data_IF_630947060554
#
_entry.id   IF_630947060554
#
_cell.length_a   1.000
_cell.length_b   1.000
_cell.length_c   1.000
_cell.angle_alpha   90.00
_cell.angle_beta   90.00
_cell.angle_gamma   90.00
#
_symmetry.space_group_name_H-M   'P 1'
#
loop_
_entity.id
_entity.type
_entity.pdbx_description
1 polymer ?
#
# COMPACT_ATOMS: atom_id res chain seq x y z
N UNK A 1 0.92 13.31 16.68
CA UNK A 1 1.17 13.12 15.70
C UNK A 1 1.80 14.22 14.69
N UNK A 2 1.89 14.85 15.68
CA UNK A 2 2.52 17.12 15.08
C UNK A 2 3.52 16.78 14.82
N UNK A 3 4.73 15.77 15.29
CA UNK A 3 6.00 16.01 14.66
C UNK A 3 6.62 15.53 13.38
N UNK A 4 5.23 14.49 12.93
CA UNK A 4 5.09 14.06 11.36
C UNK A 4 4.33 15.18 10.36
N UNK A 5 3.99 16.04 10.51
CA UNK A 5 2.85 16.79 9.82
C UNK A 5 3.57 17.05 8.74
N UNK A 6 2.84 16.95 7.83
CA UNK A 6 3.08 17.80 6.46
C UNK A 6 2.69 19.04 6.23
N UNK A 7 3.13 20.08 5.78
CA UNK A 7 3.12 21.29 5.44
C UNK A 7 2.29 21.86 4.04
N UNK A 8 1.59 22.36 4.19
CA UNK A 8 0.37 22.40 2.55
C UNK A 8 1.08 22.96 1.89
N UNK A 9 0.93 22.03 0.38
CA UNK A 9 2.00 22.07 -0.89
C UNK A 9 1.36 23.45 -1.37
N UNK A 10 0.06 24.38 -1.45
CA UNK A 10 -0.03 25.25 -1.96
C UNK A 10 -0.29 26.35 -1.04
N UNK A 11 0.16 27.71 -1.62
CA UNK A 11 0.66 28.37 -2.18
C UNK A 11 1.91 27.49 -2.40
N UNK A 12 2.76 26.97 -3.69
CA UNK A 12 4.15 26.48 -3.84
C UNK A 12 4.63 27.38 -3.36
N UNK A 13 6.00 27.60 -2.86
CA UNK A 13 6.54 28.54 -1.42
C UNK A 13 8.01 27.84 -1.43
N UNK A 14 9.39 28.41 -0.83
CA UNK A 14 9.99 27.54 -0.54
C UNK A 14 9.82 26.76 1.13
N UNK A 15 10.06 25.33 0.80
CA UNK A 15 10.08 24.57 2.16
C UNK A 15 11.13 23.90 2.21
N UNK A 16 12.21 24.39 2.13
CA UNK A 16 13.37 23.57 2.96
C UNK A 16 13.99 23.82 3.97
N UNK A 17 13.32 25.15 4.84
CA UNK A 17 13.70 25.21 6.29
C UNK A 17 13.56 23.68 7.20
N UNK A 18 14.72 23.42 7.69
CA UNK A 18 14.27 22.24 8.72
C UNK A 18 13.43 22.32 9.61
N UNK A 19 12.87 21.12 9.88
CA UNK A 19 11.87 20.49 10.94
C UNK A 19 12.62 20.37 11.92
N UNK A 20 11.80 20.42 13.20
CA UNK A 20 12.58 20.08 14.36
C UNK A 20 12.35 18.25 14.53
N UNK A 21 11.57 17.81 13.59
CA UNK A 21 12.22 16.48 13.90
C UNK A 21 13.60 15.70 12.93
N UNK A 22 13.80 16.75 11.72
CA UNK A 22 15.39 16.86 10.99
C UNK A 22 16.21 17.34 11.98
N UNK A 23 16.10 18.01 12.39
CA UNK A 23 17.25 18.41 13.47
C UNK A 23 17.10 18.07 14.55
N UNK A 24 16.40 17.02 15.30
CA UNK A 24 16.81 16.27 16.28
C UNK A 24 17.41 15.15 15.87
N UNK A 25 17.15 14.54 14.42
CA UNK A 25 17.84 13.26 14.19
C UNK A 25 19.63 13.68 13.58
N UNK A 26 19.47 15.22 12.75
CA UNK A 26 20.61 15.55 12.67
C UNK A 26 21.80 15.67 13.77
N UNK A 27 21.35 16.25 14.60
CA UNK A 27 21.92 16.50 16.06
C UNK A 27 22.39 14.82 16.66
N UNK A 28 21.68 13.99 16.70
CA UNK A 28 22.22 12.92 16.86
C UNK A 28 23.60 12.12 16.48
N UNK A 29 23.13 12.12 14.70
CA UNK A 29 24.06 11.73 13.40
C UNK A 29 25.13 12.35 13.50
N UNK A 30 25.26 14.05 14.51
CA UNK A 30 26.20 14.76 14.21
C UNK A 30 26.85 13.83 15.74
N UNK A 31 26.44 14.03 16.74
CA UNK A 31 26.94 12.85 17.90
C UNK A 31 27.19 11.55 17.76
N UNK A 32 27.51 10.94 16.15
CA UNK A 32 27.91 9.59 16.26
C UNK A 32 27.39 8.69 15.83
N UNK A 33 25.71 8.83 16.25
CA UNK A 33 24.64 7.90 15.48
C UNK A 33 24.93 7.14 14.48
N UNK A 34 24.61 5.78 14.12
CA UNK A 34 25.24 5.35 12.98
C UNK A 34 26.44 5.50 11.97
N UNK A 35 27.43 6.11 13.16
CA UNK A 35 28.58 5.75 12.86
C UNK A 35 29.43 4.53 12.56
N UNK A 36 29.25 3.52 13.56
CA UNK A 36 30.14 1.71 13.41
C UNK A 36 29.18 1.35 12.35
N UNK A 37 27.92 1.55 11.81
CA UNK A 37 27.48 0.66 10.84
C UNK A 37 27.78 1.07 10.05
N UNK A 38 28.09 2.85 9.52
CA UNK A 38 28.60 2.91 7.84
C UNK A 38 29.81 2.54 8.21
N UNK A 39 30.83 2.68 9.11
CA UNK A 39 32.58 2.23 8.77
C UNK A 39 31.85 0.52 8.84
N UNK A 40 31.08 -0.41 9.17
CA UNK A 40 31.29 -1.59 9.00
C UNK A 40 30.53 -1.59 7.68
N UNK A 41 29.82 -1.12 6.52
CA UNK A 41 29.06 -1.13 5.80
C UNK A 41 30.73 -0.75 5.06
N UNK A 42 31.58 -0.01 4.74
CA UNK A 42 32.17 0.84 4.12
C UNK A 42 33.39 -0.38 4.36
N UNK A 43 33.76 -1.42 4.90
CA UNK A 43 34.63 -2.61 4.71
C UNK A 43 33.99 -3.18 3.24
N UNK A 44 33.29 -3.15 2.69
CA UNK A 44 32.88 -4.05 1.48
C UNK A 44 31.69 -3.58 1.24
N UNK A 45 31.85 -2.12 0.26
CA UNK A 45 30.49 -1.14 -0.16
C UNK A 45 29.62 -1.50 -0.76
N UNK A 46 28.29 -1.74 -0.65
CA UNK A 46 26.88 -2.18 -1.68
C UNK A 46 26.39 -0.92 -1.90
N UNK A 47 25.26 -1.03 -2.74
CA UNK A 47 24.17 0.05 -2.70
C UNK A 47 23.25 -0.08 -1.55
N UNK A 48 23.82 0.60 -0.50
CA UNK A 48 22.45 1.11 -0.02
C UNK A 48 21.03 1.50 -0.29
N UNK A 49 20.24 0.79 0.16
CA UNK A 49 18.43 0.49 0.20
C UNK A 49 18.28 0.99 1.32
N UNK A 50 17.25 1.79 1.11
CA UNK A 50 16.46 2.51 2.57
C UNK A 50 15.02 2.76 2.25
N UNK A 51 13.84 1.73 3.49
CA UNK A 51 12.56 2.68 3.55
C UNK A 51 12.56 3.43 4.47
N UNK A 52 13.65 3.94 4.97
CA UNK A 52 13.25 4.75 6.06
C UNK A 52 14.63 5.69 5.52
N UNK A 53 14.46 7.12 5.79
CA UNK A 53 15.44 8.17 5.99
C UNK A 53 16.32 8.41 6.38
N UNK A 54 16.32 7.94 7.83
CA UNK A 54 17.26 7.56 9.03
C UNK A 54 18.95 7.09 8.33
N UNK A 55 18.63 6.19 8.06
CA UNK A 55 19.91 4.97 7.98
C UNK A 55 20.53 5.96 6.37
N UNK A 56 19.81 6.49 5.11
CA UNK A 56 20.57 7.12 4.29
C UNK A 56 21.14 8.51 5.09
N UNK A 57 20.45 9.13 5.71
CA UNK A 57 21.68 9.97 6.42
C UNK A 57 22.51 9.89 7.27
N UNK A 58 22.46 8.80 7.82
CA UNK A 58 24.00 7.90 8.39
C UNK A 58 25.29 7.92 7.16
N UNK A 59 24.54 7.36 6.09
CA UNK A 59 25.43 7.35 4.99
C UNK A 59 26.09 8.19 4.38
N UNK A 60 25.42 9.26 4.43
CA UNK A 60 25.48 10.32 4.10
C UNK A 60 26.41 11.72 4.78
N UNK A 61 26.33 11.52 5.94
CA UNK A 61 27.07 12.15 7.04
C UNK A 61 28.47 11.38 7.49
N UNK A 62 28.55 9.95 7.00
CA UNK A 62 29.58 9.45 7.45
C UNK A 62 30.46 8.87 7.04
N UNK A 63 30.38 9.23 5.44
CA UNK A 63 30.91 9.25 4.55
C UNK A 63 31.10 7.78 4.19
N UNK A 64 30.24 7.26 3.61
CA UNK A 64 29.97 5.89 3.07
C UNK A 64 30.11 6.08 1.31
N UNK A 65 30.80 5.00 1.13
CA UNK A 65 31.47 5.17 -0.51
C UNK A 65 30.59 4.51 -1.19
N UNK A 66 29.78 3.96 -1.20
CA UNK A 66 28.69 3.47 -2.08
C UNK A 66 27.31 4.05 -2.59
N UNK A 67 26.39 3.86 -3.69
CA UNK A 67 25.63 4.57 -3.20
C UNK A 67 24.07 4.35 -2.48
N UNK A 68 23.27 5.55 -2.19
CA UNK A 68 22.70 5.61 -1.32
C UNK A 68 21.31 5.98 -2.02
N UNK A 69 20.34 4.93 -1.27
CA UNK A 69 19.02 5.11 -1.89
C UNK A 69 17.75 5.37 -1.00
N UNK A 70 17.03 6.09 -1.15
CA UNK A 70 15.99 6.14 -0.43
C UNK A 70 14.82 6.16 -0.64
N UNK A 71 13.79 4.96 -0.43
CA UNK A 71 12.13 4.82 -0.93
C UNK A 71 11.30 5.36 0.06
N UNK A 72 10.71 6.15 -0.44
CA UNK A 72 9.55 6.61 -0.26
C UNK A 72 7.82 5.88 -0.02
N UNK A 73 7.88 5.50 0.60
CA UNK A 73 6.26 5.20 1.05
C UNK A 73 5.29 5.40 0.42
N UNK A 74 4.80 6.45 1.38
CA UNK A 74 3.65 7.14 0.93
C UNK A 74 3.28 7.65 -0.17
N UNK A 75 1.94 8.54 -0.15
CA UNK A 75 1.53 9.35 -1.62
C UNK A 75 2.01 11.19 -1.17
N UNK A 76 2.28 11.23 0.21
CA UNK A 76 3.57 12.67 0.40
C UNK A 76 4.26 12.23 0.75
N UNK A 77 4.95 14.01 1.37
CA UNK A 77 5.87 13.56 2.59
C UNK A 77 6.34 14.56 3.01
N UNK A 78 6.63 14.69 4.47
CA UNK A 78 7.20 15.48 5.52
C UNK A 78 8.62 15.98 5.13
N UNK A 79 8.75 17.11 5.63
CA UNK A 79 9.89 17.99 5.73
C UNK A 79 11.44 17.06 6.06
N UNK A 80 11.16 16.25 7.01
CA UNK A 80 12.45 15.38 7.39
C UNK A 80 12.59 14.36 6.76
N UNK A 81 12.46 14.05 5.25
CA UNK A 81 12.81 12.76 4.61
C UNK A 81 13.33 13.83 3.37
N UNK A 82 12.99 14.84 3.70
CA UNK A 82 14.69 15.38 2.88
C UNK A 82 15.80 15.58 3.30
N UNK A 83 17.41 15.98 3.27
CA UNK A 83 18.27 15.94 4.06
C UNK A 83 18.27 17.23 4.75
N UNK A 84 19.17 17.65 5.68
CA UNK A 84 19.25 18.36 6.67
C UNK A 84 20.05 19.47 5.53
N UNK A 85 21.33 18.98 5.15
CA UNK A 85 21.86 20.29 3.64
C UNK A 85 21.27 19.36 2.40
N UNK A 86 19.74 19.60 1.74
CA UNK A 86 18.84 19.09 0.73
C UNK A 86 19.81 19.16 -0.70
N UNK A 87 20.65 20.52 -0.91
CA UNK A 87 21.34 20.78 -2.11
C UNK A 87 22.50 20.36 -2.14
N UNK A 88 23.29 19.85 -1.26
CA UNK A 88 24.41 19.17 -1.66
C UNK A 88 24.27 17.60 -1.47
N UNK A 89 23.02 17.10 -1.39
CA UNK A 89 22.86 15.66 -0.84
C UNK A 89 23.31 14.80 -1.94
N UNK A 90 23.69 13.47 -1.97
CA UNK A 90 23.84 12.59 -3.02
C UNK A 90 23.18 11.52 -2.85
N UNK A 91 22.12 11.48 -2.00
CA UNK A 91 21.20 10.32 -1.81
C UNK A 91 20.32 10.65 -2.90
N UNK A 92 19.95 9.57 -3.19
CA UNK A 92 19.14 9.27 -4.79
C UNK A 92 17.60 8.96 -4.41
N UNK A 93 16.28 9.28 -4.35
CA UNK A 93 14.79 9.17 -4.04
C UNK A 93 14.41 8.47 -4.73
N UNK A 94 14.07 7.56 -4.52
CA UNK A 94 12.99 6.40 -5.45
C UNK A 94 11.26 6.69 -4.72
N UNK A 95 10.72 7.38 -5.73
CA UNK A 95 9.27 8.04 -4.91
C UNK A 95 8.15 7.32 -5.66
N UNK A 96 6.77 7.72 -4.89
CA UNK A 96 5.87 6.63 -5.52
C UNK A 96 4.94 7.28 -7.10
N UNK A 97 5.38 8.67 -6.98
CA UNK A 97 4.37 9.75 -7.69
C UNK A 97 5.48 11.15 -8.29
N UNK A 98 4.73 11.66 -9.07
CA UNK A 98 4.75 13.40 -9.18
C UNK A 98 4.81 13.80 -7.83
N UNK A 99 3.99 13.80 -6.99
CA UNK A 99 3.42 14.83 -5.94
C UNK A 99 4.36 14.41 -4.85
N UNK A 100 5.26 13.42 -4.95
CA UNK A 100 6.55 13.63 -4.05
C UNK A 100 7.84 14.17 -4.30
N UNK A 101 7.34 13.64 -5.90
CA UNK A 101 8.82 14.48 -6.73
C UNK A 101 8.75 15.98 -6.24
N UNK A 102 7.84 16.52 -6.53
CA UNK A 102 7.79 17.86 -6.31
C UNK A 102 7.73 18.51 -4.63
N UNK A 103 7.08 17.43 -4.04
CA UNK A 103 7.38 17.98 -2.57
C UNK A 103 9.21 17.64 -2.12
N UNK A 104 9.58 16.67 -2.41
CA UNK A 104 11.22 16.87 -2.53
C UNK A 104 12.09 18.36 -3.17
N UNK A 105 11.80 18.48 -4.28
CA UNK A 105 12.14 19.84 -4.61
C UNK A 105 11.90 21.20 -3.87
N UNK A 106 10.52 21.42 -3.73
CA UNK A 106 10.14 22.30 -2.84
C UNK A 106 10.97 22.26 -1.30
N UNK A 107 11.57 21.00 -0.91
CA UNK A 107 12.31 20.98 0.31
C UNK A 107 14.04 21.50 0.29
N UNK A 108 14.52 21.47 -1.57
CA UNK A 108 15.59 21.98 -2.04
C UNK A 108 16.38 20.55 -2.15
N UNK A 109 16.25 19.25 -2.38
CA UNK A 109 16.43 17.92 -3.16
C UNK A 109 16.47 18.16 -4.32
N UNK A 110 17.80 18.06 -5.01
CA UNK A 110 17.79 18.50 -6.57
C UNK A 110 16.50 17.62 -7.05
N UNK A 111 16.25 17.83 -8.25
CA UNK A 111 15.29 17.25 -9.58
C UNK A 111 16.07 16.03 -9.97
N UNK A 112 17.26 15.57 -10.47
CA UNK A 112 18.36 14.79 -11.03
C UNK A 112 18.81 13.81 -9.73
N UNK A 113 18.05 14.29 -8.44
CA UNK A 113 18.35 13.19 -7.77
C UNK A 113 17.24 12.10 -7.04
N UNK A 114 15.91 12.45 -7.61
CA UNK A 114 14.79 11.79 -7.27
C UNK A 114 14.13 11.49 -8.79
N UNK A 115 13.89 9.91 -8.69
CA UNK A 115 13.60 9.20 -9.72
C UNK A 115 12.15 8.84 -9.16
N UNK A 116 10.89 8.46 -9.93
CA UNK A 116 10.12 8.64 -9.87
C UNK A 116 9.49 6.82 -10.64
N UNK A 117 9.69 5.62 -9.58
CA UNK A 117 9.74 4.33 -9.41
C UNK A 117 7.95 4.43 -9.33
N UNK A 118 7.44 4.59 -8.34
CA UNK A 118 6.06 3.78 -8.07
C UNK A 118 6.15 3.10 -6.54
N UNK A 119 5.04 2.64 -6.63
CA UNK A 119 4.68 1.89 -5.04
C UNK A 119 5.70 0.65 -5.11
N UNK A 120 6.06 0.28 -4.08
CA UNK A 120 7.05 -1.32 -4.22
C UNK A 120 5.68 -2.37 -3.86
N UNK A 121 5.91 -2.60 -4.67
CA UNK A 121 4.91 -4.07 -4.83
C UNK A 121 4.90 -5.35 -4.67
N UNK A 122 4.50 -6.39 -4.06
CA UNK A 122 4.94 -7.88 -4.07
C UNK A 122 4.94 -8.42 -5.90
N UNK A 123 6.15 -8.87 -6.23
CA UNK A 123 6.31 -9.57 -7.90
C UNK A 123 5.30 -10.61 -7.84
N UNK A 124 5.26 -11.28 -7.10
CA UNK A 124 4.19 -12.47 -7.02
C UNK A 124 2.92 -12.48 -6.94
N UNK A 125 2.71 -11.17 -6.84
CA UNK A 125 0.96 -10.83 -7.07
C UNK A 125 1.22 -9.71 -8.27
N UNK A 126 1.90 -9.36 -8.56
CA UNK A 126 2.08 -8.86 -10.26
C UNK A 126 2.30 -9.81 -11.24
N UNK A 127 3.32 -10.64 -11.10
CA UNK A 127 3.78 -11.80 -12.12
C UNK A 127 4.66 -11.06 -13.50
N UNK A 128 5.57 -10.65 -13.18
CA UNK A 128 6.95 -10.32 -14.32
C UNK A 128 6.05 -9.00 -15.12
N UNK A 129 7.25 -8.81 -15.69
CA UNK A 129 6.87 -7.73 -17.07
C UNK A 129 5.52 -7.40 -17.34
N UNK A 130 5.10 -9.02 -17.74
CA UNK A 130 3.51 -8.99 -18.60
C UNK A 130 2.28 -8.95 -17.69
N UNK A 131 3.03 -8.59 -16.32
CA UNK A 131 1.80 -8.93 -15.76
C UNK A 131 0.57 -9.30 -15.41
N UNK A 132 1.00 -11.10 -15.82
CA UNK A 132 0.04 -12.23 -15.92
C UNK A 132 -0.48 -12.63 -14.77
N UNK A 133 -0.04 -12.26 -13.66
CA UNK A 133 -0.81 -12.78 -12.33
C UNK A 133 -2.11 -11.45 -11.78
N UNK A 134 -1.49 -10.22 -11.95
CA UNK A 134 -2.15 -9.41 -11.15
C UNK A 134 -3.65 -9.52 -12.69
N UNK A 135 -3.62 -9.61 -14.11
CA UNK A 135 -4.52 -9.69 -14.68
C UNK A 135 -5.22 -10.65 -14.61
N UNK A 136 -4.91 -11.80 -13.95
CA UNK A 136 -5.62 -12.91 -14.19
C UNK A 136 -6.65 -12.80 -12.88
N UNK A 137 -5.95 -11.93 -11.57
CA UNK A 137 -6.80 -12.13 -10.47
C UNK A 137 -7.67 -11.26 -10.51
N UNK A 138 -7.48 -9.99 -10.74
CA UNK A 138 -8.22 -8.95 -11.76
C UNK A 138 -9.95 -9.21 -12.39
N UNK A 139 -9.18 -10.04 -13.52
CA UNK A 139 -10.24 -10.58 -14.34
C UNK A 139 -11.30 -11.43 -13.47
N UNK A 140 -10.31 -12.41 -12.41
CA UNK A 140 -11.51 -13.02 -11.35
C UNK A 140 -12.26 -12.24 -10.49
N UNK A 141 -11.96 -11.35 -9.92
CA UNK A 141 -12.40 -10.54 -8.62
C UNK A 141 -13.42 -9.47 -9.19
N UNK A 142 -13.28 -8.82 -10.67
CA UNK A 142 -14.21 -8.40 -11.55
C UNK A 142 -15.50 -8.98 -11.46
N UNK A 143 -15.29 -10.94 -11.36
CA UNK A 143 -16.57 -11.39 -11.71
C UNK A 143 -17.10 -11.22 -9.98
N UNK A 144 -16.43 -11.43 -9.07
CA UNK A 144 -16.99 -11.41 -7.44
C UNK A 144 -17.78 -9.91 -7.19
N UNK A 145 -17.35 -8.72 -7.68
CA UNK A 145 -17.31 -7.03 -7.16
C UNK A 145 -18.73 -7.04 -8.14
N UNK A 146 -18.75 -7.59 -9.41
CA UNK A 146 -19.92 -7.07 -10.53
C UNK A 146 -20.84 -8.30 -10.47
N UNK A 147 -21.77 -8.53 -9.36
CA UNK A 147 -22.55 -9.80 -9.41
C UNK A 147 -24.16 -9.31 -10.59
N UNK A 148 -23.88 -8.55 -10.62
CA UNK A 148 -25.42 -7.88 -11.03
C UNK A 148 -24.83 -7.88 -13.26
N UNK A 149 -22.99 -7.40 -13.18
CA UNK A 149 -22.98 -7.53 -14.70
C UNK A 149 -22.88 -5.69 -15.10
N UNK A 150 -23.39 -5.21 -14.42
CA UNK A 150 -23.36 -3.96 -14.89
C UNK A 150 -22.22 -3.01 -15.02
N UNK A 151 -21.37 -3.05 -14.40
CA UNK A 151 -20.44 -2.72 -14.39
C UNK A 151 -19.57 -3.19 -16.16
N UNK A 152 -19.40 -5.03 -15.86
CA UNK A 152 -19.02 -5.76 -17.11
C UNK A 152 -19.59 -4.91 -18.29
N UNK A 153 -21.14 -5.19 -18.40
CA UNK A 153 -21.84 -4.65 -19.70
C UNK A 153 -21.91 -2.81 -20.01
N UNK A 154 -21.46 -2.17 -19.17
CA UNK A 154 -20.98 -0.74 -19.07
C UNK A 154 -19.84 -0.43 -19.41
N UNK A 155 -18.87 -0.93 -19.53
CA UNK A 155 -17.25 -1.09 -19.80
C UNK A 155 -16.60 -2.43 -20.61
N UNK A 156 -17.20 -2.84 -21.38
CA UNK A 156 -16.80 -4.04 -22.07
C UNK A 156 -15.18 -4.17 -22.68
N UNK A 157 -15.71 -3.11 -23.86
CA UNK A 157 -14.59 -2.55 -24.20
C UNK A 157 -13.08 -2.78 -23.40
N UNK A 158 -13.02 -1.94 -22.25
CA UNK A 158 -11.95 -2.03 -21.65
C UNK A 158 -11.77 -3.01 -21.18
N UNK A 159 -12.65 -3.54 -20.56
CA UNK A 159 -12.02 -5.23 -20.17
C UNK A 159 -11.40 -6.06 -20.86
N UNK A 160 -11.85 -6.03 -22.00
CA UNK A 160 -11.53 -7.07 -22.96
C UNK A 160 -9.92 -5.78 -23.65
N UNK A 161 -9.39 -5.16 -23.15
CA UNK A 161 -8.50 -4.20 -24.18
C UNK A 161 -7.56 -4.80 -22.84
N UNK A 162 -7.81 -4.65 -21.66
CA UNK A 162 -6.28 -5.01 -20.25
C UNK A 162 -6.47 -6.34 -19.67
N UNK A 163 -7.67 -7.31 -20.24
CA UNK A 163 -7.73 -8.56 -19.29
C UNK A 163 -8.30 -9.42 -20.55
N UNK A 164 -9.45 -9.46 -20.48
CA UNK A 164 -9.84 -10.48 -21.81
C UNK A 164 -11.50 -10.10 -21.86
N UNK A 165 -11.91 -10.78 -23.40
CA UNK A 165 -13.57 -10.79 -23.24
C UNK A 165 -13.86 -10.77 -22.05
N UNK A 166 -15.53 -10.25 -21.73
CA UNK A 166 -16.33 -10.52 -20.77
C UNK A 166 -17.32 -12.03 -20.75
N UNK A 167 -17.11 -12.40 -22.12
CA UNK A 167 -17.57 -14.01 -22.39
C UNK A 167 -16.22 -14.68 -22.00
N UNK A 168 -15.16 -14.40 -21.82
CA UNK A 168 -14.27 -15.36 -20.99
C UNK A 168 -13.83 -15.46 -19.93
N UNK A 169 -14.41 -14.20 -19.28
CA UNK A 169 -13.92 -14.17 -17.53
C UNK A 169 -14.85 -15.50 -17.07
N UNK A 170 -14.63 -16.22 -16.43
CA UNK A 170 -14.85 -17.53 -15.77
C UNK A 170 -14.88 -16.84 -14.28
N UNK A 171 -16.25 -17.63 -13.57
CA UNK A 171 -16.66 -17.10 -12.00
C UNK A 171 -15.72 -18.17 -11.59
N UNK A 172 -14.86 -17.49 -10.75
CA UNK A 172 -14.17 -18.24 -9.84
C UNK A 172 -14.16 -19.33 -8.65
N UNK A 173 -15.63 -19.73 -8.40
CA UNK A 173 -16.22 -20.78 -8.06
C UNK A 173 -15.58 -20.84 -6.67
N UNK A 174 -15.71 -19.28 -6.34
CA UNK A 174 -15.38 -19.15 -4.69
C UNK A 174 -16.21 -17.97 -4.03
N UNK A 175 -16.14 -17.72 -2.62
CA UNK A 175 -17.45 -16.89 -2.54
C UNK A 175 -16.68 -15.01 -2.44
N UNK A 176 -16.99 -14.07 -2.65
CA UNK A 176 -16.98 -12.65 -2.38
C UNK A 176 -15.66 -12.86 -1.04
N UNK A 177 -13.99 -12.67 -1.28
CA UNK A 177 -13.41 -12.42 -0.04
C UNK A 177 -12.81 -11.46 0.04
N UNK A 178 -13.18 -10.97 1.60
CA UNK A 178 -13.04 -9.32 1.88
C UNK A 178 -11.94 -9.96 2.89
N UNK A 179 -10.77 -8.87 2.42
CA UNK A 179 -9.86 -9.27 3.98
C UNK A 179 -9.44 -8.21 4.54
N UNK A 180 -9.71 -8.00 5.32
CA UNK A 180 -9.79 -6.60 6.78
C UNK A 180 -8.66 -6.49 7.10
N UNK A 181 -7.94 -5.78 7.29
CA UNK A 181 -6.32 -5.53 7.96
C UNK A 181 -6.37 -4.71 9.20
N UNK A 182 -5.49 -4.96 10.42
CA UNK A 182 -5.96 -4.46 11.60
C UNK A 182 -4.69 -3.59 11.19
N UNK A 183 -4.82 -2.14 11.93
CA UNK A 183 -3.73 -1.10 11.78
C UNK A 183 -2.43 -1.39 12.27
N UNK A 184 -1.03 -1.10 12.06
CA UNK A 184 -0.17 -1.70 12.44
C UNK A 184 0.32 -1.66 13.99
N UNK A 185 -0.61 -0.74 14.93
CA UNK A 185 -0.65 -0.75 16.04
C UNK A 185 -2.05 -1.79 16.71
N UNK A 186 -2.68 -2.55 16.30
CA UNK A 186 -3.67 -3.20 17.02
C UNK A 186 -5.08 -2.21 16.59
N UNK A 187 -4.94 -1.31 16.10
CA UNK A 187 -5.95 0.14 15.75
C UNK A 187 -7.00 -0.59 15.18
N UNK A 188 -7.90 -0.22 15.36
CA UNK A 188 -9.59 -0.74 14.92
C UNK A 188 -9.63 -2.13 14.85
N UNK A 189 -9.33 -2.76 15.70
CA UNK A 189 -9.46 -4.54 15.33
C UNK A 189 -11.18 -4.71 15.83
N UNK A 190 -11.85 -3.60 16.52
CA UNK A 190 -12.61 -3.47 16.72
C UNK A 190 -14.21 -3.95 15.24
N UNK A 191 -13.51 -3.39 14.19
CA UNK A 191 -14.53 -3.48 12.86
C UNK A 191 -14.14 -4.38 12.69
N UNK A 192 -12.98 -5.73 12.64
CA UNK A 192 -12.97 -6.93 12.18
C UNK A 192 -14.07 -7.57 12.95
N UNK A 193 -14.72 -7.15 14.41
CA UNK A 193 -15.50 -7.64 15.06
C UNK A 193 -17.35 -7.62 14.40
N UNK A 194 -17.38 -6.46 14.15
CA UNK A 194 -18.23 -6.03 13.99
C UNK A 194 -18.91 -6.73 12.22
N UNK A 195 -17.83 -6.58 11.34
CA UNK A 195 -17.98 -7.48 10.20
C UNK A 195 -18.02 -8.96 10.40
N UNK A 196 -17.79 -9.62 11.39
CA UNK A 196 -17.70 -11.08 11.68
C UNK A 196 -19.39 -11.02 12.75
N UNK A 197 -19.87 -10.15 12.79
CA UNK A 197 -20.90 -10.25 13.79
C UNK A 197 -22.18 -9.77 12.69
N UNK A 198 -22.10 -8.96 11.73
CA UNK A 198 -22.76 -8.58 10.89
C UNK A 198 -23.13 -9.46 9.65
N UNK A 199 -21.54 -10.12 9.08
CA UNK A 199 -21.47 -10.85 8.20
C UNK A 199 -21.71 -12.28 8.61
N UNK A 200 -21.98 -12.53 9.61
CA UNK A 200 -21.94 -13.71 10.34
C UNK A 200 -23.30 -14.90 9.30
N UNK A 201 -24.17 -14.46 9.20
CA UNK A 201 -25.22 -15.13 8.22
C UNK A 201 -24.43 -15.68 6.87
N UNK A 202 -24.00 -14.83 5.79
CA UNK A 202 -23.44 -14.83 4.75
C UNK A 202 -22.05 -15.47 4.98
N UNK A 203 -21.26 -15.61 5.85
CA UNK A 203 -20.25 -16.48 5.88
C UNK A 203 -20.50 -17.93 6.38
N UNK A 204 -21.74 -18.27 6.71
CA UNK A 204 -22.25 -19.71 7.29
C UNK A 204 -22.78 -20.05 6.30
N UNK A 205 -23.11 -19.17 5.08
CA UNK A 205 -23.90 -19.73 3.87
C UNK A 205 -22.93 -19.86 2.64
N UNK A 206 -21.41 -19.99 3.12
CA UNK A 206 -20.31 -19.85 2.27
C UNK A 206 -20.25 -18.54 1.18
N UNK A 207 -21.12 -17.45 1.38
CA UNK A 207 -21.54 -16.63 0.47
C UNK A 207 -20.13 -15.14 0.32
N UNK A 208 -19.73 -14.82 1.74
CA UNK A 208 -18.80 -14.21 1.73
C UNK A 208 -17.69 -15.06 2.92
N UNK A 209 -16.43 -15.02 2.34
CA UNK A 209 -15.19 -15.26 3.29
C UNK A 209 -14.47 -14.15 3.72
N UNK A 210 -14.26 -14.10 5.26
CA UNK A 210 -13.66 -12.69 5.73
C UNK A 210 -12.02 -13.47 5.72
N UNK A 211 -11.19 -12.88 5.58
CA UNK A 211 -9.99 -13.15 6.25
C UNK A 211 -9.59 -12.07 7.48
N UNK A 212 -9.31 -11.99 8.65
CA UNK A 212 -8.68 -11.03 9.93
C UNK A 212 -7.35 -10.81 9.79
N UNK A 213 -6.66 -9.90 9.26
CA UNK A 213 -5.09 -10.04 9.48
C UNK A 213 -4.75 -9.48 10.80
N UNK A 214 -4.01 -10.24 11.56
CA UNK A 214 -3.70 -9.87 12.94
C UNK A 214 -2.42 -9.59 12.91
N UNK A 215 -1.38 -10.05 11.15
CA UNK A 215 0.20 -10.03 11.20
C UNK A 215 1.00 -10.92 11.88
N UNK A 216 1.84 -10.07 12.93
CA UNK A 216 2.50 -10.68 13.64
C UNK A 216 2.22 -10.38 15.39
N UNK A 217 1.08 -9.63 15.29
CA UNK A 217 0.07 -9.05 16.42
C UNK A 217 -0.52 -10.36 17.10
N UNK A 218 0.08 -11.38 18.54
CA UNK A 218 -0.24 -12.04 18.90
C UNK A 218 -1.26 -11.83 19.67
N UNK A 219 -1.78 -10.58 20.28
CA UNK A 219 -2.94 -10.17 21.26
C UNK A 219 -4.03 -10.04 20.23
N UNK A 220 -4.02 -9.35 18.89
CA UNK A 220 -5.02 -9.42 18.18
C UNK A 220 -5.39 -10.56 17.55
N UNK A 221 -4.26 -11.73 17.46
CA UNK A 221 -4.59 -12.60 16.62
C UNK A 221 -5.94 -13.52 18.04
N UNK A 222 -5.06 -13.43 18.99
CA UNK A 222 -5.95 -14.26 20.38
C UNK A 222 -7.43 -13.33 20.32
N UNK A 223 -7.46 -12.00 20.26
CA UNK A 223 -8.83 -11.32 20.43
C UNK A 223 -9.72 -11.42 19.13
N UNK A 224 -9.23 -12.00 17.87
CA UNK A 224 -10.18 -12.48 16.96
C UNK A 224 -10.65 -14.15 17.24
N UNK A 225 -9.64 -14.76 17.71
CA UNK A 225 -9.55 -16.25 18.38
C UNK A 225 -10.96 -16.53 19.06
N UNK A 226 -11.06 -15.88 20.21
CA UNK A 226 -11.31 -15.77 21.55
C UNK A 226 -13.10 -15.99 20.63
N UNK A 227 -13.28 -14.31 20.13
CA UNK A 227 -14.49 -14.37 19.64
C UNK A 227 -15.12 -15.55 18.33
N UNK A 228 -14.68 -15.82 17.77
CA UNK A 228 -14.63 -16.90 16.40
C UNK A 228 -15.47 -17.96 17.81
N UNK A 229 -14.60 -18.68 18.58
CA UNK A 229 -14.84 -19.25 19.72
C UNK A 229 -16.25 -19.06 20.07
N UNK A 230 -16.37 -17.90 20.88
CA UNK A 230 -17.70 -17.50 21.81
C UNK A 230 -19.20 -17.55 20.77
N UNK A 231 -18.98 -17.23 19.42
CA UNK A 231 -19.98 -16.97 18.50
C UNK A 231 -19.84 -18.32 17.85
N UNK A 232 -19.56 -19.17 17.88
CA UNK A 232 -19.82 -20.91 17.16
C UNK A 232 -19.18 -20.40 15.78
N UNK A 233 -18.04 -19.40 15.23
CA UNK A 233 -17.18 -19.05 13.81
C UNK A 233 -15.94 -20.49 13.87
N UNK A 234 -15.50 -20.89 15.26
CA UNK A 234 -13.79 -21.39 15.45
C UNK A 234 -13.93 -22.34 13.90
N UNK A 235 -15.03 -23.38 13.52
CA UNK A 235 -15.46 -24.14 12.36
C UNK A 235 -15.96 -23.75 11.34
N UNK A 236 -15.82 -22.30 11.19
CA UNK A 236 -16.47 -21.69 9.66
C UNK A 236 -15.46 -21.88 9.07
N UNK A 237 -15.11 -22.78 8.27
CA UNK A 237 -13.82 -22.56 7.05
C UNK A 237 -14.18 -20.94 5.88
N UNK A 238 -15.04 -20.20 5.97
CA UNK A 238 -15.46 -18.61 5.86
C UNK A 238 -14.69 -17.63 6.39
N UNK A 239 -14.60 -17.54 7.79
CA UNK A 239 -13.84 -16.98 8.58
C UNK A 239 -12.58 -17.40 9.34
N UNK A 240 -11.33 -16.53 8.51
CA UNK A 240 -9.71 -17.29 8.82
C UNK A 240 -9.23 -16.07 9.23
N UNK A 241 -8.27 -16.46 10.54
CA UNK A 241 -7.15 -15.29 10.98
C UNK A 241 -5.98 -15.94 10.13
N UNK A 242 -5.56 -14.27 9.66
CA UNK A 242 -3.77 -14.40 9.51
C UNK A 242 -3.67 -13.95 10.29
N UNK A 243 -2.41 -14.83 10.66
CA UNK A 243 -1.44 -14.65 11.53
C UNK A 243 0.18 -15.75 11.12
N UNK A 244 1.01 -15.12 11.82
CA UNK A 244 2.37 -15.45 11.75
C UNK A 244 3.48 -15.16 12.73
N UNK A 245 4.51 -15.98 13.18
CA UNK A 245 5.34 -15.86 14.32
C UNK A 245 6.42 -14.35 13.89
N UNK A 246 6.80 -14.26 12.49
CA UNK A 246 7.26 -13.73 12.12
C UNK A 246 7.29 -12.82 10.99
N UNK A 247 7.97 -11.60 10.59
CA UNK A 247 7.79 -10.83 9.25
C UNK A 247 7.07 -11.63 8.08
N UNK A 248 8.48 -12.05 8.03
CA UNK A 248 8.93 -12.89 6.25
C UNK A 248 7.77 -13.83 6.04
N UNK A 249 7.50 -14.78 7.25
CA UNK A 249 6.31 -15.70 6.92
C UNK A 249 5.03 -14.99 6.77
N UNK A 250 4.95 -14.14 7.80
CA UNK A 250 3.85 -13.16 7.71
C UNK A 250 3.64 -12.72 6.21
N UNK A 251 4.23 -12.40 5.42
CA UNK A 251 4.36 -11.49 3.73
C UNK A 251 3.48 -12.80 3.27
N UNK A 252 5.01 -13.70 3.17
CA UNK A 252 4.39 -15.14 1.93
C UNK A 252 2.94 -15.47 2.48
N UNK A 253 2.11 -15.20 3.70
CA UNK A 253 1.01 -15.96 3.65
C UNK A 253 -0.09 -14.43 3.62
N UNK A 254 0.29 -13.06 3.34
CA UNK A 254 -0.58 -11.88 3.08
C UNK A 254 -0.23 -12.41 1.45
N UNK A 255 1.12 -12.27 1.42
CA UNK A 255 1.25 -12.28 -0.42
C UNK A 255 -0.36 -13.25 -1.34
N UNK A 256 0.12 -14.52 -0.80
CA UNK A 256 -0.98 -15.34 -0.77
C UNK A 256 -2.16 -15.40 -1.22
N UNK A 257 -2.93 -14.73 0.09
CA UNK A 257 -4.31 -14.62 0.07
C UNK A 257 -4.60 -13.05 -0.51
N UNK A 258 -3.99 -12.36 -0.85
CA UNK A 258 -4.07 -11.21 -1.46
C UNK A 258 -4.48 -11.46 -2.97
N UNK A 259 -3.87 -12.41 -3.63
CA UNK A 259 -4.43 -13.39 -5.10
C UNK A 259 -6.11 -13.60 -4.76
N UNK A 260 -6.61 -14.00 -4.12
CA UNK A 260 -7.61 -14.60 -3.74
C UNK A 260 -8.91 -13.76 -3.08
N UNK A 261 -8.30 -12.44 -2.72
CA UNK A 261 -8.97 -11.23 -1.68
C UNK A 261 -9.56 -10.43 -3.08
N UNK A 262 -11.02 -9.95 -2.50
CA UNK A 262 -11.62 -9.35 -3.83
C UNK A 262 -12.18 -7.74 -3.12
N UNK A 263 -11.79 -7.66 -1.97
CA UNK A 263 -12.02 -6.29 -1.12
C UNK A 263 -10.87 -6.50 -0.50
N UNK A 264 -10.14 -5.44 -0.02
CA UNK A 264 -9.19 -5.07 1.00
C UNK A 264 -9.68 -4.22 1.73
N UNK A 265 -9.84 -3.71 3.16
CA UNK A 265 -10.73 -3.26 3.89
C UNK A 265 -9.51 -3.12 5.04
N UNK A 266 -8.86 -1.73 5.14
CA UNK A 266 -7.92 -1.10 5.89
C UNK A 266 -8.17 0.00 6.50
N UNK A 267 -6.93 0.61 7.09
CA UNK A 267 -6.77 2.36 7.17
C UNK A 267 -6.52 2.82 6.21
N UNK A 268 -6.24 4.18 5.16
CA UNK A 268 -5.35 4.22 4.29
C UNK A 268 -3.79 4.37 4.79
N UNK A 269 -3.25 3.53 5.15
CA UNK A 269 -2.04 3.54 5.44
C UNK A 269 -1.15 3.15 4.26
N UNK A 270 -0.09 2.63 4.19
CA UNK A 270 0.44 1.25 3.01
C UNK A 270 -0.25 0.45 2.23
N UNK A 271 -0.70 -0.46 2.75
CA UNK A 271 -1.73 -1.06 1.81
C UNK A 271 -2.83 -0.22 1.00
N UNK A 272 -3.35 0.88 0.86
CA UNK A 272 -3.81 1.49 0.10
C UNK A 272 -3.39 1.30 -1.06
N UNK A 273 -1.25 1.43 -1.16
CA UNK A 273 -1.16 0.94 -2.71
C UNK A 273 -1.48 0.09 -3.22
N UNK A 274 -2.07 -1.44 -2.45
CA UNK A 274 -2.18 -2.51 -2.63
C UNK A 274 -3.74 -2.08 -4.40
N UNK A 275 -3.81 -1.26 -4.04
CA UNK A 275 -5.03 -1.23 -5.06
C UNK A 275 -4.75 -1.28 -7.02
N UNK A 276 -3.15 -0.69 -6.57
CA UNK A 276 -2.53 -1.55 -8.29
C UNK A 276 -2.65 -2.50 -8.34
N UNK A 277 -3.04 -3.81 -7.19
CA UNK A 277 -3.22 -5.01 -7.71
C UNK A 277 -4.74 -5.16 -8.24
N UNK A 278 -5.21 -4.15 -8.23
CA UNK A 278 -6.84 -4.28 -8.63
C UNK A 278 -7.39 -4.55 -7.49
N UNK A 279 -7.04 -4.05 -6.31
CA UNK A 279 -8.03 -4.41 -5.38
C UNK A 279 -8.73 -2.78 -4.88
N UNK A 280 -10.13 -2.60 -4.71
CA UNK A 280 -10.81 -2.15 -4.47
C UNK A 280 -10.50 -1.86 -2.79
N UNK A 281 -10.52 -0.36 -2.15
CA UNK A 281 -10.11 -0.33 -1.12
C UNK A 281 -11.47 0.33 -0.01
N UNK A 282 -11.42 -0.47 0.55
CA UNK A 282 -12.95 0.07 1.43
C UNK A 282 -11.91 0.77 2.73
N UNK A 283 -11.95 2.13 3.20
CA UNK A 283 -10.81 2.96 4.51
C UNK A 283 -11.91 2.79 5.16
N UNK A 284 -11.25 2.41 6.32
CA UNK A 284 -11.67 3.06 7.44
C UNK A 284 -11.12 4.70 7.78
N UNK A 285 -11.55 5.16 9.15
CA UNK A 285 -11.05 6.50 9.15
C UNK A 285 -9.78 6.91 9.74
N UNK A 286 -8.80 7.40 9.09
CA UNK A 286 -7.47 7.98 9.43
C UNK A 286 -6.70 8.51 10.30
N UNK A 287 -5.62 7.83 10.89
CA UNK A 287 -5.53 8.16 12.49
C UNK A 287 -4.45 8.88 12.64
N UNK A 288 -3.34 9.05 11.32
CA UNK A 288 -1.95 9.65 11.03
C UNK A 288 -2.36 11.02 10.05
N UNK A 289 -1.50 11.83 10.09
CA UNK A 289 -0.91 13.03 8.90
C UNK A 289 -0.80 11.94 7.31
N UNK A 290 0.18 11.02 7.41
CA UNK A 290 0.20 10.74 6.02
C UNK A 290 -0.75 9.94 5.67
N UNK A 291 -1.87 9.30 6.28
CA UNK A 291 -3.42 8.62 5.97
C UNK A 291 -3.88 9.54 5.54
N UNK A 292 -4.33 10.85 5.71
CA UNK A 292 -4.76 11.99 5.04
C UNK A 292 -4.56 12.37 3.57
N UNK A 293 -3.34 12.17 3.64
CA UNK A 293 -2.55 12.38 2.28
C UNK A 293 -3.01 10.59 1.66
N UNK A 294 -2.98 9.47 1.78
CA UNK A 294 -2.84 8.58 1.39
C UNK A 294 -4.36 8.35 0.73
N UNK A 295 -4.73 8.43 1.90
CA UNK A 295 -6.93 8.47 1.35
C UNK A 295 -6.92 9.81 0.10
N UNK A 296 -6.41 10.48 0.68
CA UNK A 296 -6.81 11.97 -0.97
C UNK A 296 -5.85 11.35 -2.31
N UNK A 297 -5.04 10.41 -2.01
CA UNK A 297 -4.78 10.12 -3.30
C UNK A 297 -5.47 8.67 -4.24
N UNK A 298 -6.12 7.73 -3.39
CA UNK A 298 -6.52 7.55 -3.24
C UNK A 298 -8.18 7.45 -3.94
N UNK A 299 -8.92 8.13 -2.98
CA UNK A 299 -9.77 9.04 -3.93
C UNK A 299 -9.90 9.41 -5.21
N UNK A 300 -8.77 10.06 -5.23
CA UNK A 300 -8.22 11.03 -6.49
C UNK A 300 -8.48 10.16 -7.86
N UNK A 301 -7.68 8.24 -7.47
CA UNK A 301 -7.73 7.62 -8.54
C UNK A 301 -9.03 6.73 -8.93
N UNK A 302 -10.02 6.87 -8.07
CA UNK A 302 -11.17 6.41 -7.71
C UNK A 302 -11.04 5.08 -7.40
N UNK A 303 -10.04 4.64 -7.03
CA UNK A 303 -9.86 2.92 -6.20
C UNK A 303 -9.89 2.90 -4.68
N UNK A 304 -10.73 3.90 -3.61
CA UNK A 304 -10.98 4.03 -2.85
C UNK A 304 -12.29 4.54 -2.78
N UNK A 305 -12.96 4.07 -1.28
CA UNK A 305 -13.90 4.36 -0.63
C UNK A 305 -14.04 4.63 0.62
N UNK A 306 -14.40 5.92 0.99
CA UNK A 306 -14.58 5.43 2.68
C UNK A 306 -15.73 4.87 3.33
N UNK A 307 -15.22 3.66 4.32
CA UNK A 307 -16.71 2.51 5.23
C UNK A 307 -17.58 3.80 5.64
N UNK A 308 -18.80 3.30 5.29
CA UNK A 308 -20.07 3.36 6.05
C UNK A 308 -19.67 3.34 7.47
N UNK A 309 -21.12 3.65 8.02
CA UNK A 309 -20.89 2.94 9.23
C UNK A 309 -20.93 1.52 9.27
N UNK A 310 -19.71 0.15 9.76
CA UNK A 310 -19.44 -1.00 9.59
C UNK A 310 -20.75 -1.71 10.02
N UNK A 311 -21.91 -1.14 11.04
CA UNK A 311 -23.12 -1.92 11.63
C UNK A 311 -23.75 -2.31 10.97
N UNK A 312 -23.80 -2.26 9.69
CA UNK A 312 -24.69 -1.79 8.38
C UNK A 312 -24.16 -2.60 7.01
N UNK A 313 -23.25 -3.35 7.10
CA UNK A 313 -22.44 -3.54 6.16
C UNK A 313 -22.42 -4.71 5.13
N UNK A 314 -23.80 -5.53 6.34
CA UNK A 314 -24.79 -6.40 5.56
C UNK A 314 -25.72 -5.90 4.28
N UNK A 315 -26.24 -4.39 4.52
CA UNK A 315 -26.71 -4.13 3.28
C UNK A 315 -25.94 -3.22 2.59
N UNK A 316 -25.23 -2.07 2.51
CA UNK A 316 -24.52 -1.01 2.19
C UNK A 316 -23.65 -2.06 1.34
N UNK A 317 -22.86 -2.75 1.58
CA UNK A 317 -21.99 -3.57 0.84
C UNK A 317 -22.16 -4.41 -0.22
N UNK A 318 -23.46 -4.81 -0.25
CA UNK A 318 -24.66 -5.43 -0.96
C UNK A 318 -24.89 -4.53 -2.14
N UNK A 319 -25.31 -3.21 -1.67
CA UNK A 319 -26.02 -2.47 -2.86
C UNK A 319 -25.10 -1.65 -3.80
N UNK A 320 -23.53 -1.63 -3.04
CA UNK A 320 -21.95 -1.30 -3.78
C UNK A 320 -21.87 -2.26 -4.88
N UNK A 321 -22.07 -3.88 -4.41
CA UNK A 321 -21.73 -4.99 -5.53
C UNK A 321 -22.74 -4.82 -6.46
N UNK A 322 -24.42 -4.87 -6.13
CA UNK A 322 -24.98 -4.72 -7.47
C UNK A 322 -25.26 -3.44 -8.15
N UNK A 323 -24.37 -2.47 -7.98
CA UNK A 323 -24.17 -1.38 -8.41
C UNK A 323 -23.31 -1.60 -9.72
N UNK A 324 -21.86 -2.51 -9.15
CA UNK A 324 -21.07 -2.88 -9.92
C UNK A 324 -20.18 -1.53 -9.44
N UNK A 325 -20.21 -0.81 -8.59
CA UNK A 325 -18.98 0.40 -8.02
C UNK A 325 -17.97 -0.31 -7.27
N UNK A 326 -18.06 -1.35 -6.75
CA UNK A 326 -16.18 -1.86 -6.20
C UNK A 326 -15.96 -2.71 -7.68
N UNK A 327 -16.40 -2.90 -8.36
CA UNK A 327 -15.40 -3.67 -9.94
C UNK A 327 -15.38 -2.33 -10.59
N UNK A 328 -15.79 -1.28 -10.15
CA UNK A 328 -15.12 0.30 -10.82
C UNK A 328 -13.96 0.53 -9.92
N UNK A 329 -13.86 0.86 -9.03
CA UNK A 329 -13.02 0.83 -8.14
C UNK A 329 -11.63 0.16 -8.14
N UNK A 330 -11.97 -1.60 -8.43
CA UNK A 330 -10.61 -1.96 -8.97
C UNK A 330 -10.45 -2.33 -10.01
N UNK A 331 -10.91 -1.71 -11.19
CA UNK A 331 -10.32 -1.61 -12.56
C UNK A 331 -9.54 -0.14 -12.68
N UNK A 332 -10.23 0.96 -11.93
CA UNK A 332 -8.98 2.12 -11.95
C UNK A 332 -8.16 2.09 -11.15
N UNK A 333 -7.82 1.06 -9.58
CA UNK A 333 -6.80 1.34 -9.01
C UNK A 333 -5.80 0.00 -9.98
N UNK A 334 -6.31 -0.43 -11.05
CA UNK A 334 -5.78 -1.51 -12.09
C UNK A 334 -5.01 -0.16 -12.76
N UNK A 335 -5.96 0.12 -13.64
CA UNK A 335 -5.54 1.22 -14.43
C UNK A 335 -4.84 2.72 -14.11
N UNK A 336 -5.02 3.36 -13.06
CA UNK A 336 -3.90 4.21 -12.85
C UNK A 336 -3.08 4.48 -11.61
N UNK A 337 -3.19 3.14 -10.70
CA UNK A 337 -2.12 3.23 -9.44
C UNK A 337 -0.79 2.28 -10.06
N UNK A 338 0.49 3.26 -10.06
CA UNK A 338 1.32 2.39 -10.49
C UNK A 338 1.93 1.24 -9.61
N UNK A 339 2.28 0.25 -10.74
CA UNK A 339 2.42 -1.43 -10.23
C UNK A 339 3.30 -1.79 -10.07
N UNK A 340 5.00 -1.59 -10.92
CA UNK A 340 5.94 -2.02 -11.66
C UNK A 340 7.38 -1.37 -10.72
N UNK A 341 7.11 -0.99 -9.47
CA UNK A 341 8.13 -0.13 -8.78
C UNK A 341 9.09 -0.96 -8.16
N UNK A 342 8.79 -2.14 -7.64
CA UNK A 342 10.12 -3.17 -7.44
C UNK A 342 10.91 -3.31 -8.39
N UNK A 343 9.92 -3.77 -9.50
CA UNK A 343 11.12 -3.98 -11.07
C UNK A 343 11.96 -2.75 -11.60
N UNK A 344 10.77 -1.61 -11.49
CA UNK A 344 12.30 -0.17 -11.24
C UNK A 344 13.30 -0.05 -10.67
N UNK A 345 12.88 0.08 -8.88
CA UNK A 345 13.94 -0.10 -8.00
C UNK A 345 15.03 -0.76 -8.08
N UNK A 346 14.74 -2.74 -8.43
CA UNK A 346 15.46 -3.32 -8.78
C UNK A 346 16.95 -2.95 -9.93
N UNK A 347 15.79 -2.36 -10.96
CA UNK A 347 16.78 -2.00 -12.36
C UNK A 347 17.74 -1.10 -11.51
N UNK A 348 17.60 0.23 -11.26
CA UNK A 348 17.88 1.38 -10.76
C UNK A 348 19.37 1.06 -10.14
N UNK A 349 18.82 -0.08 -8.94
CA UNK A 349 19.77 0.14 -7.82
C UNK A 349 20.85 -2.06 -7.80
N UNK A 350 20.37 -2.44 -8.28
CA UNK A 350 21.21 -3.58 -9.40
C UNK A 350 21.93 -3.35 -10.24
N UNK A 351 21.03 -3.00 -11.77
CA UNK A 351 21.42 -3.03 -12.55
C UNK A 351 21.51 -1.55 -13.17
N UNK A 352 22.30 -0.65 -12.49
CA UNK A 352 22.03 0.25 -13.02
C UNK A 352 21.66 0.78 -14.25
N UNK A 353 20.28 0.86 -14.12
CA UNK A 353 19.69 0.96 -15.57
C UNK A 353 18.45 1.72 -15.35
N UNK A 354 18.65 2.68 -15.36
CA UNK A 354 17.84 4.12 -15.28
C UNK A 354 15.82 3.92 -15.49
N UNK A 355 14.71 3.15 -14.92
CA UNK A 355 13.92 3.68 -15.52
C UNK A 355 12.49 3.99 -14.69
N UNK A 356 11.95 4.71 -15.28
CA UNK A 356 10.97 5.59 -14.11
C UNK A 356 9.66 5.39 -14.73
N UNK A 357 8.42 5.59 -14.14
CA UNK A 357 7.05 5.74 -14.37
C UNK A 357 7.39 6.63 -16.08
N UNK A 358 6.96 6.88 -16.93
CA UNK A 358 6.79 7.17 -18.34
C UNK A 358 5.74 8.41 -17.59
N UNK A 359 5.78 9.76 -18.54
CA UNK A 359 5.09 10.93 -17.76
C UNK A 359 3.56 10.74 -18.02
N UNK A 360 3.45 9.82 -19.37
CA UNK A 360 1.64 9.77 -19.81
C UNK A 360 1.23 8.43 -19.23
N UNK A 361 2.02 8.12 -18.04
CA UNK A 361 1.61 7.01 -16.95
C UNK A 361 1.34 7.31 -15.46
N UNK A 362 1.25 9.36 -15.36
CA UNK A 362 1.55 9.86 -14.18
C UNK A 362 0.35 10.75 -14.10
N UNK A 363 -0.76 10.40 -14.48
CA UNK A 363 -2.25 10.95 -14.73
C UNK A 363 -2.53 10.80 -12.92
#
# INVERSE_FOLDING_TARGET
DNFQKIEPFYPRRDLSRPSQQLTYYHKKIKSGLGKDLINELNKDPLPILSTFFVPAYFAEYHGYKGKVYCIICDADVARAWAPYYSVKSQITYLVPNRRVKDRLELYGVKSNKILITGFPLPKENIGGVSQQIVKADLAARIYNLDPRGIYRRKYAHLIERYLSPDKNLKNPKRPLTITFAVGGAGAQRDIGIILLRRLQKHLKQGKVKLNLVAGVRNDVYIYFKNYLKSHGLESCANANIVYAKDKDQYFQVFNKILRKTDILWTKPSELTFYSALGLPIIMSEPIGYQEKYNRGWLVAIGAGIDSLNPEYVDEWLFDWLDSGWLAEAAMEGFLDAPRMGTYRIENIVLNNKVSEIDDVELL
#
